data_IF_310341491276
#
_entry.id   IF_310341491276
#
_cell.length_a   1.000
_cell.length_b   1.000
_cell.length_c   1.000
_cell.angle_alpha   90.00
_cell.angle_beta   90.00
_cell.angle_gamma   90.00
#
_symmetry.space_group_name_H-M   'P 1'
#
loop_
_entity.id
_entity.type
_entity.pdbx_description
1 polymer ?
#
# COMPACT_ATOMS: atom_id res chain seq x y z
N UNK A 1 4.97 -14.65 -12.81
CA UNK A 1 3.52 -14.55 -12.61
C UNK A 1 2.46 -13.20 -11.91
N UNK A 2 1.84 -12.75 -12.92
CA UNK A 2 1.14 -11.46 -12.74
C UNK A 2 -0.39 -12.04 -11.47
N UNK A 3 -0.43 -13.54 -11.26
CA UNK A 3 -1.08 -13.79 -10.24
C UNK A 3 -0.09 -13.47 -8.83
N UNK A 4 0.52 -13.54 -8.52
CA UNK A 4 1.27 -13.52 -7.49
C UNK A 4 2.16 -12.02 -7.11
N UNK A 5 2.17 -11.50 -7.70
CA UNK A 5 2.62 -10.25 -8.20
C UNK A 5 1.61 -9.32 -7.45
N UNK A 6 0.16 -9.42 -7.53
CA UNK A 6 -0.67 -8.55 -7.27
C UNK A 6 -1.45 -9.14 -5.61
N UNK A 7 -1.16 -10.47 -5.71
CA UNK A 7 -1.66 -10.98 -3.99
C UNK A 7 -0.96 -11.29 -2.47
N UNK A 8 0.89 -11.42 -3.43
CA UNK A 8 1.86 -11.51 -2.85
C UNK A 8 2.66 -10.24 -2.46
N UNK A 9 2.99 -10.34 -3.72
CA UNK A 9 4.87 -9.48 -3.58
C UNK A 9 4.19 -7.94 -3.30
N UNK A 10 2.44 -7.43 -4.31
CA UNK A 10 2.88 -6.14 -4.21
C UNK A 10 2.31 -5.88 -2.54
N UNK A 11 0.99 -6.54 -1.75
CA UNK A 11 1.11 -6.21 -0.46
C UNK A 11 2.07 -6.00 0.46
N UNK A 12 3.07 -6.93 -0.14
CA UNK A 12 4.28 -6.96 0.86
C UNK A 12 5.50 -5.34 0.78
N UNK A 13 5.66 -5.20 -0.49
CA UNK A 13 5.69 -3.62 -0.59
C UNK A 13 5.59 -2.29 -0.23
N UNK A 14 3.75 -3.15 -0.21
CA UNK A 14 2.98 -1.47 0.32
C UNK A 14 3.06 -1.53 1.55
N UNK A 15 2.94 -2.08 2.53
CA UNK A 15 2.84 -3.25 4.10
C UNK A 15 4.65 -2.19 4.83
N UNK A 16 5.72 -2.74 3.37
CA UNK A 16 7.37 -2.27 3.89
C UNK A 16 6.88 -1.08 3.89
N UNK A 17 7.03 -0.10 2.97
CA UNK A 17 6.70 1.19 2.41
C UNK A 17 5.77 2.02 3.81
N UNK A 18 4.79 1.23 4.20
CA UNK A 18 3.95 1.78 5.29
C UNK A 18 4.46 1.98 6.71
N UNK A 19 4.99 0.62 6.63
CA UNK A 19 5.84 1.03 7.61
C UNK A 19 7.25 1.62 8.39
N UNK A 20 8.24 1.80 7.08
CA UNK A 20 8.85 2.75 7.07
C UNK A 20 8.30 4.48 7.23
N UNK A 21 7.40 4.82 7.28
CA UNK A 21 6.74 5.97 7.38
C UNK A 21 6.85 6.13 8.89
N UNK A 22 6.43 4.79 9.87
CA UNK A 22 6.60 4.97 11.39
C UNK A 22 7.96 5.35 11.92
N UNK A 23 8.95 5.16 11.44
CA UNK A 23 10.67 5.06 11.75
C UNK A 23 10.70 6.48 12.38
N UNK A 24 9.93 7.47 11.43
CA UNK A 24 10.59 8.77 12.45
C UNK A 24 8.97 9.74 13.17
N UNK A 25 8.44 8.73 13.15
CA UNK A 25 7.26 9.25 14.62
C UNK A 25 7.72 8.82 15.85
N UNK A 26 7.31 10.11 16.80
CA UNK A 26 7.34 10.06 18.14
C UNK A 26 6.55 8.69 18.34
N UNK A 27 7.10 8.01 19.76
CA UNK A 27 6.91 6.56 20.51
C UNK A 27 5.44 7.06 20.80
N UNK A 28 5.12 8.12 21.22
CA UNK A 28 3.70 8.36 22.08
C UNK A 28 2.62 8.49 20.87
N UNK A 29 3.38 9.19 19.76
CA UNK A 29 1.93 8.49 18.60
C UNK A 29 2.17 6.86 18.21
N UNK A 30 2.89 6.34 18.11
CA UNK A 30 3.09 4.50 18.01
C UNK A 30 2.05 4.25 18.98
N UNK A 31 1.57 4.76 20.09
CA UNK A 31 1.02 3.75 21.26
C UNK A 31 -0.54 4.12 20.47
N UNK A 32 -0.95 5.07 19.91
CA UNK A 32 -2.23 5.32 19.10
C UNK A 32 -2.71 4.83 18.47
N UNK A 33 -1.15 4.25 17.75
CA UNK A 33 -1.59 3.13 16.30
C UNK A 33 -2.78 1.95 16.73
N UNK A 34 -3.70 1.42 15.78
CA UNK A 34 -5.28 0.98 15.86
C UNK A 34 -4.98 -0.35 15.28
N UNK A 35 -5.76 -1.37 15.57
CA UNK A 35 -5.60 -2.48 14.98
C UNK A 35 -5.23 -2.45 13.25
N UNK A 36 -6.15 -1.20 12.40
CA UNK A 36 -5.59 -1.51 11.32
C UNK A 36 -3.96 -1.33 10.70
N UNK A 37 -3.46 -0.11 11.93
CA UNK A 37 -2.27 0.23 10.95
C UNK A 37 -1.14 -1.47 11.07
N UNK A 38 -1.65 -1.90 12.50
CA UNK A 38 -1.09 -3.00 12.91
C UNK A 38 -1.06 -4.17 11.79
N UNK A 39 -2.26 -4.47 11.52
CA UNK A 39 -2.73 -5.33 10.16
C UNK A 39 -2.46 -4.80 9.03
N UNK A 40 -2.41 -3.48 8.79
CA UNK A 40 -1.35 -3.23 7.45
C UNK A 40 0.14 -3.60 7.35
N UNK A 41 0.91 -3.64 8.94
CA UNK A 41 2.26 -3.29 8.92
C UNK A 41 3.01 -4.81 9.08
N UNK A 42 1.94 -5.85 9.38
CA UNK A 42 1.86 -7.17 9.86
C UNK A 42 3.14 -7.77 9.05
N UNK A 43 3.09 -7.82 7.59
CA UNK A 43 4.01 -8.67 6.66
C UNK A 43 5.39 -7.58 6.79
N UNK A 44 5.58 -6.58 7.47
CA UNK A 44 6.52 -5.48 6.82
C UNK A 44 7.77 -6.26 7.20
N UNK A 45 7.41 -6.85 8.74
CA UNK A 45 8.55 -7.90 9.65
C UNK A 45 8.67 -8.84 8.90
N UNK A 46 9.77 -8.66 7.44
CA UNK A 46 9.92 -9.90 6.87
C UNK A 46 11.27 -10.14 6.00
N UNK A 47 11.99 -11.19 6.39
CA UNK A 47 13.15 -11.37 5.77
C UNK A 47 13.68 -10.52 4.35
N UNK A 48 14.68 -9.30 4.60
CA UNK A 48 15.21 -8.82 3.20
C UNK A 48 15.46 -9.02 2.49
N UNK A 49 16.42 -10.33 2.62
CA UNK A 49 17.29 -11.35 1.80
C UNK A 49 16.81 -11.93 0.81
N UNK A 50 15.62 -12.48 1.05
CA UNK A 50 14.48 -13.43 0.80
C UNK A 50 13.58 -12.72 -0.05
N UNK A 51 13.05 -11.22 0.93
CA UNK A 51 12.43 -10.63 -0.47
C UNK A 51 13.02 -10.40 -1.61
N UNK A 52 14.13 -9.43 -1.28
CA UNK A 52 14.91 -9.01 -2.92
C UNK A 52 15.10 -10.05 -3.30
N UNK A 53 15.43 -11.29 -3.15
CA UNK A 53 15.34 -12.68 -4.26
C UNK A 53 13.86 -12.56 -4.96
N UNK A 54 12.85 -12.64 -4.08
CA UNK A 54 11.45 -12.92 -5.02
C UNK A 54 10.96 -11.28 -5.76
N UNK A 55 11.10 -10.40 -5.13
CA UNK A 55 11.52 -9.38 -5.83
C UNK A 55 12.11 -8.83 -7.23
N UNK A 56 13.21 -9.54 -7.18
CA UNK A 56 14.12 -9.53 -8.33
C UNK A 56 13.91 -10.20 -9.88
N UNK A 57 12.81 -11.77 -9.10
CA UNK A 57 12.84 -12.97 -9.93
C UNK A 57 11.28 -12.36 -10.55
N UNK A 58 10.48 -11.69 -9.98
CA UNK A 58 9.25 -11.16 -10.67
C UNK A 58 8.98 -9.60 -10.89
N UNK A 59 9.87 -8.54 -11.38
CA UNK A 59 10.09 -7.29 -10.95
C UNK A 59 9.26 -6.49 -12.24
N UNK A 60 9.01 -7.59 -13.37
CA UNK A 60 8.36 -6.73 -14.75
C UNK A 60 7.16 -6.33 -13.59
N UNK A 61 6.30 -7.78 -14.04
CA UNK A 61 5.34 -7.78 -12.81
C UNK A 61 4.32 -6.94 -11.93
N UNK A 62 5.75 -6.95 -10.76
CA UNK A 62 5.50 -6.37 -9.65
C UNK A 62 5.49 -4.56 -10.18
N UNK A 63 6.20 -4.10 -10.93
CA UNK A 63 6.35 -2.99 -11.51
C UNK A 63 5.03 -2.08 -11.97
N UNK A 64 4.34 -2.94 -12.75
CA UNK A 64 3.19 -3.21 -13.57
C UNK A 64 1.96 -2.81 -12.56
N UNK A 65 1.92 -3.22 -11.18
CA UNK A 65 1.23 -3.18 -10.26
C UNK A 65 1.17 -2.14 -8.98
N UNK A 66 2.84 -2.21 -9.09
CA UNK A 66 3.21 -0.94 -8.08
C UNK A 66 3.06 0.84 -8.74
N UNK A 67 2.80 0.99 -9.98
CA UNK A 67 2.86 1.74 -10.86
C UNK A 67 1.03 2.39 -10.76
N UNK A 68 0.18 1.09 -11.10
CA UNK A 68 -1.04 1.85 -10.80
C UNK A 68 -1.25 2.14 -9.62
N UNK A 69 -0.87 1.53 -8.69
CA UNK A 69 -0.90 1.81 -7.17
C UNK A 69 -0.60 3.06 -6.94
N UNK A 70 0.73 3.40 -7.74
CA UNK A 70 1.06 4.84 -7.39
C UNK A 70 0.31 5.46 -8.16
N UNK A 71 -0.54 5.63 -9.33
CA UNK A 71 -1.15 6.34 -9.87
C UNK A 71 -2.76 6.53 -8.97
N UNK A 72 -3.33 5.63 -8.68
CA UNK A 72 -4.47 5.69 -7.82
C UNK A 72 -4.04 6.69 -6.52
N UNK A 73 -2.85 6.34 -5.76
CA UNK A 73 -2.14 7.31 -4.53
C UNK A 73 -2.43 8.56 -5.10
N UNK A 74 -1.66 8.82 -5.84
CA UNK A 74 -1.31 10.39 -6.80
C UNK A 74 -2.68 10.95 -6.75
N UNK A 75 -3.71 10.04 -7.34
CA UNK A 75 -5.32 10.60 -7.13
C UNK A 75 -6.11 10.85 -6.15
N UNK A 76 -5.57 10.00 -5.00
CA UNK A 76 -6.02 10.44 -3.43
C UNK A 76 -5.15 11.42 -2.93
N UNK A 77 -4.20 11.49 -3.14
CA UNK A 77 -2.67 13.07 -2.80
C UNK A 77 -3.83 13.90 -3.50
N UNK A 78 -3.49 14.40 -4.55
CA UNK A 78 -4.20 15.46 -5.15
C UNK A 78 -5.71 15.89 -4.60
N UNK A 79 -6.59 14.79 -4.28
CA UNK A 79 -7.72 14.77 -4.15
C UNK A 79 -8.22 15.37 -2.09
N UNK A 80 -6.95 15.35 -1.41
CA UNK A 80 -6.40 15.70 -0.28
C UNK A 80 -6.67 17.13 -0.02
N UNK A 81 -6.21 17.95 -1.13
CA UNK A 81 -5.96 19.49 -1.73
C UNK A 81 -7.39 19.61 -1.49
N UNK A 82 -8.56 19.05 -1.22
CA UNK A 82 -10.50 20.03 -1.10
C UNK A 82 -10.40 20.42 -2.24
N UNK A 83 -10.20 20.98 -3.64
CA UNK A 83 -10.32 21.22 -4.44
C UNK A 83 -12.04 20.43 -5.33
N UNK A 84 -12.44 21.35 -6.49
CA UNK A 84 -13.16 20.75 -6.96
C UNK A 84 -13.74 19.26 -7.45
N UNK A 85 -14.58 18.29 -7.45
CA UNK A 85 -13.96 17.01 -7.20
C UNK A 85 -13.37 15.68 -6.24
N UNK A 86 -12.95 16.82 -5.14
CA UNK A 86 -12.08 15.98 -4.67
C UNK A 86 -13.14 14.52 -3.58
N UNK A 87 -13.95 15.04 -2.95
CA UNK A 87 -15.09 13.82 -2.42
C UNK A 87 -15.50 12.81 -3.68
N UNK A 88 -15.37 13.35 -4.42
CA UNK A 88 -16.03 12.47 -5.73
C UNK A 88 -15.00 11.28 -5.68
N UNK A 89 -13.38 12.29 -6.03
CA UNK A 89 -12.49 10.65 -6.11
C UNK A 89 -11.98 10.24 -4.75
N UNK A 90 -12.15 11.06 -3.75
CA UNK A 90 -11.66 9.96 -2.02
C UNK A 90 -13.11 8.83 -2.64
N UNK A 91 -14.55 9.34 -2.72
CA UNK A 91 -14.96 8.26 -2.67
C UNK A 91 -15.09 7.11 -3.87
N UNK A 92 -14.76 7.54 -4.68
CA UNK A 92 -14.36 6.24 -5.82
C UNK A 92 -13.35 5.82 -5.62
N UNK A 93 -12.11 6.43 -5.02
CA UNK A 93 -11.30 4.99 -4.24
C UNK A 93 -11.36 3.97 -3.87
N UNK A 94 -11.73 4.48 -2.42
CA UNK A 94 -12.35 3.84 -1.50
C UNK A 94 -13.60 2.89 -2.08
N UNK A 95 -14.66 3.08 -2.63
CA UNK A 95 -15.40 2.15 -3.47
C UNK A 95 -14.41 0.85 -4.21
N UNK A 96 -13.59 1.56 -5.38
CA UNK A 96 -12.80 0.39 -6.11
C UNK A 96 -12.24 0.22 -4.83
N UNK A 97 -11.69 0.35 -3.74
CA UNK A 97 -11.30 -1.01 -3.08
C UNK A 97 -12.06 -1.77 -2.11
N UNK A 98 -13.46 -1.13 -1.98
CA UNK A 98 -14.61 -2.69 -1.29
C UNK A 98 -14.64 -3.35 -2.55
N UNK A 99 -15.26 -2.75 -3.80
CA UNK A 99 -15.29 -3.87 -4.69
C UNK A 99 -13.97 -4.95 -5.09
N UNK A 100 -12.47 -4.31 -4.93
CA UNK A 100 -11.21 -5.09 -4.84
C UNK A 100 -11.43 -6.33 -3.76
N UNK A 101 -11.61 -5.74 -2.36
CA UNK A 101 -12.09 -6.91 -1.41
C UNK A 101 -12.99 -7.89 -1.73
N UNK A 102 -14.41 -7.32 -2.13
CA UNK A 102 -15.20 -8.57 -2.38
C UNK A 102 -15.36 -9.53 -3.23
N UNK A 103 -14.06 -9.90 -4.39
CA UNK A 103 -13.61 -10.76 -5.26
C UNK A 103 -12.79 -11.86 -4.31
#
# INVERSE_FOLDING_TARGET
>A
DSSVARVSHAPQVVASLMAAQLRDMPADGIALAGQGLRDTTRIADSDPGLWTQILSGNAAEIRTVLKGLRDDLDTVIRALDLGPGAYAALAGALAAGNEGRDR
#
